data_IF_311884798264
#
_entry.id   IF_311884798264
#
_cell.length_a   1.000
_cell.length_b   1.000
_cell.length_c   1.000
_cell.angle_alpha   90.00
_cell.angle_beta   90.00
_cell.angle_gamma   90.00
#
_symmetry.space_group_name_H-M   'P 1'
#
loop_
_entity.id
_entity.type
_entity.pdbx_description
1 polymer ?
#
# COMPACT_ATOMS: atom_id res chain seq x y z
N UNK A 1 -0.84 16.54 -9.05
CA UNK A 1 -1.70 15.62 -9.08
C UNK A 1 -1.84 15.82 -10.90
N UNK A 2 -1.89 14.51 -11.32
CA UNK A 2 -2.19 14.84 -13.20
C UNK A 2 -3.24 15.60 -13.77
N UNK A 3 -3.35 16.62 -14.74
CA UNK A 3 -3.99 17.53 -14.89
C UNK A 3 -5.26 17.24 -15.68
N UNK A 4 -5.36 15.79 -15.69
CA UNK A 4 -6.65 14.68 -16.18
C UNK A 4 -7.49 14.52 -15.53
N UNK A 5 -7.22 14.30 -14.08
CA UNK A 5 -8.35 14.03 -13.30
C UNK A 5 -7.93 12.05 -12.31
N UNK A 6 -6.89 11.75 -12.94
CA UNK A 6 -6.24 10.77 -12.63
C UNK A 6 -4.95 10.40 -11.85
N UNK A 7 -5.10 9.97 -10.93
CA UNK A 7 -4.41 9.27 -9.72
C UNK A 7 -4.44 7.99 -9.78
N UNK A 8 -2.83 7.68 -10.18
CA UNK A 8 -2.69 6.25 -9.97
C UNK A 8 -2.13 5.95 -8.64
N UNK A 9 -2.51 4.83 -8.13
CA UNK A 9 -2.79 4.51 -6.81
C UNK A 9 -1.64 2.85 -6.94
N UNK A 10 -0.92 2.97 -5.75
CA UNK A 10 0.04 1.68 -5.65
C UNK A 10 -0.45 0.85 -4.57
N UNK A 11 -1.04 -0.16 -4.21
CA UNK A 11 -2.25 -0.63 -3.12
C UNK A 11 -1.06 -1.97 -2.54
N UNK A 12 -1.09 -2.44 -1.39
CA UNK A 12 -0.59 -3.36 -1.02
C UNK A 12 -1.50 -3.92 0.20
N UNK A 13 -1.26 -5.45 0.09
CA UNK A 13 -2.16 -6.59 1.15
C UNK A 13 -0.78 -6.80 2.07
N UNK A 14 -0.17 -6.67 2.99
CA UNK A 14 1.12 -6.75 3.87
C UNK A 14 1.11 -8.21 4.04
N UNK A 15 2.44 -8.66 3.60
CA UNK A 15 2.72 -9.92 4.16
C UNK A 15 4.14 -10.12 4.02
N UNK A 16 5.26 -10.68 5.31
CA UNK A 16 6.50 -11.03 4.90
C UNK A 16 7.02 -11.57 3.94
N UNK A 17 6.51 -13.32 3.63
CA UNK A 17 6.44 -14.09 3.06
C UNK A 17 5.74 -13.69 1.84
N UNK A 18 5.10 -13.16 1.52
CA UNK A 18 3.52 -13.14 0.49
C UNK A 18 3.02 -11.96 0.45
N UNK A 19 2.91 -10.95 -0.31
CA UNK A 19 2.49 -9.44 -0.37
C UNK A 19 1.88 -9.08 -1.56
N UNK A 20 0.29 -8.96 -1.89
CA UNK A 20 -0.68 -8.87 -2.94
C UNK A 20 -0.13 -7.56 -3.12
N UNK A 21 -0.05 -7.02 -4.11
CA UNK A 21 0.20 -5.32 -5.10
C UNK A 21 -0.75 -5.58 -6.02
N UNK A 22 -1.63 -4.25 -6.18
CA UNK A 22 -1.83 -3.90 -7.56
C UNK A 22 -1.36 -2.15 -7.41
N UNK A 23 -1.62 -1.89 -8.89
CA UNK A 23 -1.42 -0.82 -9.77
C UNK A 23 -2.67 -0.52 -10.22
N UNK A 24 -3.68 0.91 -9.64
CA UNK A 24 -4.66 0.76 -9.99
C UNK A 24 -4.58 2.53 -10.96
N UNK A 25 -5.74 2.95 -11.50
CA UNK A 25 -5.64 4.24 -11.96
C UNK A 25 -7.05 4.96 -11.77
N UNK A 26 -7.52 5.61 -10.51
CA UNK A 26 -8.52 6.20 -10.63
C UNK A 26 -9.08 7.39 -11.18
N UNK A 27 -10.03 7.84 -11.78
CA UNK A 27 -10.74 8.48 -12.42
C UNK A 27 -11.76 9.09 -11.69
N UNK A 28 -11.27 10.48 -11.11
CA UNK A 28 -11.85 11.43 -10.01
C UNK A 28 -13.37 11.50 -10.45
N UNK A 29 -13.59 11.99 -12.23
CA UNK A 29 -14.97 12.45 -12.57
C UNK A 29 -15.50 11.23 -12.53
N UNK A 30 -15.09 10.21 -12.98
CA UNK A 30 -16.04 9.37 -13.35
C UNK A 30 -16.63 7.83 -12.19
N UNK A 31 -15.33 8.38 -11.71
CA UNK A 31 -15.59 7.50 -10.00
C UNK A 31 -15.11 5.66 -10.38
N UNK A 32 -14.49 5.89 -11.11
CA UNK A 32 -14.03 4.15 -11.46
C UNK A 32 -12.42 3.79 -10.78
N UNK A 33 -12.28 2.75 -10.50
CA UNK A 33 -11.20 2.28 -10.33
C UNK A 33 -10.67 1.32 -11.02
N UNK A 34 -9.52 1.49 -12.05
CA UNK A 34 -9.12 0.57 -13.42
C UNK A 34 -7.28 0.22 -12.46
N UNK A 35 -7.70 -1.25 -12.55
CA UNK A 35 -6.76 -1.91 -12.10
C UNK A 35 -6.09 -2.27 -13.69
N UNK A 36 -4.67 -1.76 -13.52
CA UNK A 36 -3.51 -1.30 -14.74
C UNK A 36 -2.67 -2.64 -14.84
N UNK A 37 -2.24 -2.87 -13.22
CA UNK A 37 -1.46 -3.98 -12.96
C UNK A 37 -1.77 -4.70 -11.64
N UNK A 38 -1.52 -6.04 -11.14
CA UNK A 38 -1.49 -6.72 -9.97
C UNK A 38 -0.38 -7.92 -10.05
N UNK A 39 -0.07 -8.14 -8.59
CA UNK A 39 0.67 -9.21 -8.62
C UNK A 39 1.15 -9.76 -7.07
N UNK A 40 2.44 -10.82 -6.61
CA UNK A 40 2.52 -10.68 -5.64
C UNK A 40 4.22 -10.61 -5.23
N UNK A 41 4.41 -9.64 -4.24
CA UNK A 41 5.63 -9.63 -3.77
C UNK A 41 6.06 -11.09 -2.84
N UNK A 42 7.33 -11.72 -3.17
CA UNK A 42 7.51 -12.95 -2.72
C UNK A 42 9.16 -13.12 -2.26
N UNK A 43 9.07 -11.89 -1.21
CA UNK A 43 10.80 -11.33 -0.71
C UNK A 43 11.89 -12.93 -0.71
N UNK A 44 11.33 -14.21 0.07
CA UNK A 44 11.96 -14.92 0.26
C UNK A 44 12.38 -16.09 -0.47
N UNK A 45 11.64 -15.92 -1.83
CA UNK A 45 11.97 -16.69 -2.93
C UNK A 45 13.27 -16.27 -3.67
N UNK A 46 13.27 -14.53 -3.82
CA UNK A 46 14.16 -14.20 -4.65
C UNK A 46 15.27 -13.64 -4.03
N UNK A 47 15.69 -14.34 -2.95
CA UNK A 47 16.93 -14.69 -2.38
C UNK A 47 17.99 -15.86 -2.97
N UNK A 48 18.70 -14.96 -3.37
CA UNK A 48 19.74 -16.41 -3.93
C UNK A 48 20.92 -16.85 -2.37
N UNK A 49 20.54 -17.69 -2.55
CA UNK A 49 21.10 -18.34 -0.93
C UNK A 49 23.03 -18.54 -1.59
N UNK A 50 23.38 -18.60 -2.88
CA UNK A 50 24.65 -19.30 -2.88
C UNK A 50 25.65 -17.88 -3.05
N UNK A 51 25.04 -16.81 -3.37
CA UNK A 51 26.23 -15.58 -2.90
C UNK A 51 25.77 -14.80 -1.63
N UNK A 52 24.63 -14.89 -1.36
CA UNK A 52 24.20 -14.17 0.00
C UNK A 52 24.28 -14.91 1.76
N UNK A 53 24.95 -16.03 1.31
CA UNK A 53 25.40 -17.03 2.51
C UNK A 53 26.07 -16.16 3.84
N UNK A 54 27.01 -15.28 3.19
CA UNK A 54 27.78 -14.59 4.02
C UNK A 54 26.53 -13.79 4.80
N UNK A 55 26.00 -13.09 4.38
CA UNK A 55 25.31 -11.58 4.69
C UNK A 55 23.82 -12.73 5.09
N UNK A 56 23.55 -13.80 5.11
CA UNK A 56 22.51 -14.51 5.34
C UNK A 56 23.22 -15.13 7.12
N UNK A 57 24.49 -15.27 7.20
CA UNK A 57 24.57 -15.72 8.20
C UNK A 57 24.92 -14.59 9.45
N UNK A 58 25.94 -13.39 8.97
CA UNK A 58 25.73 -12.21 9.96
C UNK A 58 24.70 -11.29 9.91
N UNK A 59 23.20 -10.99 8.87
CA UNK A 59 22.18 -10.75 9.23
C UNK A 59 21.18 -11.13 9.83
N UNK A 60 20.68 -12.45 9.51
CA UNK A 60 20.12 -13.51 9.70
C UNK A 60 18.72 -13.44 8.95
N UNK A 61 17.72 -13.84 8.70
CA UNK A 61 17.26 -14.41 7.77
C UNK A 61 15.65 -13.12 7.18
N UNK A 62 15.80 -12.77 8.94
CA UNK A 62 14.57 -11.46 8.56
C UNK A 62 15.37 -10.15 8.15
N UNK A 63 16.23 -9.40 8.28
CA UNK A 63 16.85 -8.35 7.25
C UNK A 63 17.08 -8.69 5.88
N UNK A 64 17.39 -10.06 5.47
CA UNK A 64 17.78 -10.45 4.23
C UNK A 64 16.55 -10.07 3.64
N UNK A 65 15.13 -10.99 4.01
CA UNK A 65 13.57 -10.75 3.86
C UNK A 65 13.19 -8.88 3.62
N UNK A 66 13.43 -8.65 4.60
CA UNK A 66 13.20 -6.94 4.94
C UNK A 66 14.12 -6.31 3.55
N UNK A 67 15.04 -6.72 3.13
CA UNK A 67 16.21 -5.79 1.84
C UNK A 67 15.56 -6.10 0.76
N UNK A 68 15.16 -7.31 0.26
CA UNK A 68 14.65 -7.93 -0.54
C UNK A 68 12.95 -7.43 -0.62
N UNK A 69 12.09 -7.37 0.22
CA UNK A 69 11.13 -6.45 -0.11
C UNK A 69 10.86 -5.34 -0.33
N UNK A 70 12.39 -4.45 -0.04
CA UNK A 70 12.82 -3.13 0.06
C UNK A 70 13.03 -2.91 -1.70
N UNK A 71 14.00 -3.51 -2.10
CA UNK A 71 14.46 -4.00 -3.72
C UNK A 71 13.08 -4.01 -4.51
N UNK A 72 11.88 -5.48 -4.12
CA UNK A 72 10.72 -5.43 -4.91
C UNK A 72 9.87 -3.90 -4.98
N UNK A 73 9.74 -3.46 -3.93
CA UNK A 73 8.99 -1.90 -3.68
C UNK A 73 9.84 -1.05 -4.55
N UNK A 74 11.00 -0.52 -4.22
CA UNK A 74 11.67 0.53 -5.21
C UNK A 74 11.22 -0.11 -7.10
N UNK A 75 11.12 -1.45 -7.47
CA UNK A 75 11.29 -2.04 -8.91
C UNK A 75 10.00 -1.34 -9.09
N UNK A 76 8.92 -1.66 -8.45
CA UNK A 76 7.16 -0.98 -8.61
C UNK A 76 7.35 0.31 -8.19
N UNK A 77 7.79 1.11 -7.64
CA UNK A 77 7.54 2.86 -7.40
C UNK A 77 8.19 3.40 -8.44
N UNK A 78 9.92 2.67 -9.58
CA UNK A 78 10.17 2.77 -10.55
C UNK A 78 9.74 3.00 -11.56
N UNK A 79 9.01 1.64 -12.01
CA UNK A 79 7.94 0.77 -12.81
C UNK A 79 6.71 1.55 -13.29
N UNK A 80 6.20 2.24 -11.91
CA UNK A 80 4.45 2.34 -12.57
C UNK A 80 4.28 4.00 -11.73
N UNK A 81 5.48 4.81 -10.92
CA UNK A 81 5.67 5.92 -11.07
C UNK A 81 4.41 6.43 -9.97
N UNK A 82 3.70 5.59 -9.15
CA UNK A 82 2.29 5.59 -8.73
C UNK A 82 2.38 7.76 -7.37
N UNK A 83 1.08 7.89 -7.66
CA UNK A 83 0.80 9.04 -7.14
C UNK A 83 0.83 9.23 -5.50
N UNK A 84 -0.08 7.94 -5.24
CA UNK A 84 -0.34 7.44 -4.08
C UNK A 84 0.48 5.98 -3.13
N UNK A 85 0.66 5.74 -2.20
CA UNK A 85 0.77 4.59 -2.15
C UNK A 85 0.12 4.30 -0.54
N UNK A 86 -0.67 3.00 -0.71
CA UNK A 86 -1.38 2.58 0.00
C UNK A 86 -1.74 0.98 0.79
N UNK A 87 -1.00 1.18 2.15
CA UNK A 87 -1.43 -0.41 2.32
C UNK A 87 -2.48 -1.02 3.48
N UNK A 88 -2.71 -1.84 4.11
CA UNK A 88 -3.67 -2.51 4.88
C UNK A 88 -2.85 -2.03 6.21
N UNK A 89 -2.99 -1.86 7.50
CA UNK A 89 -2.66 -1.27 8.61
C UNK A 89 -2.30 -2.57 9.90
N UNK A 90 -1.16 -2.52 10.20
CA UNK A 90 -0.87 -3.45 11.22
C UNK A 90 -2.31 -3.88 12.33
N UNK A 91 -3.03 -5.45 12.16
CA UNK A 91 -3.73 -6.05 13.03
C UNK A 91 -3.02 -6.55 14.68
N UNK A 92 -3.56 -5.99 15.50
CA UNK A 92 -2.98 -6.80 16.85
C UNK A 92 -3.77 -7.86 17.11
N UNK A 93 -3.41 -9.34 16.75
CA UNK A 93 -4.08 -10.39 17.10
C UNK A 93 -3.26 -11.52 18.37
N UNK A 94 -4.06 -11.26 19.90
CA UNK A 94 -3.24 -11.96 20.61
C UNK A 94 -2.58 -13.51 20.21
N UNK A 95 -3.67 -14.35 19.94
CA UNK A 95 -3.20 -15.32 19.45
C UNK A 95 -2.19 -15.86 17.88
N UNK A 96 -1.49 -14.34 17.93
CA UNK A 96 -0.64 -14.50 16.50
C UNK A 96 0.25 -13.10 16.77
N UNK A 97 0.75 -13.06 18.04
CA UNK A 97 1.65 -11.87 18.12
C UNK A 97 2.97 -11.57 17.05
N UNK A 98 3.51 -13.07 17.17
CA UNK A 98 4.37 -12.48 15.60
C UNK A 98 4.20 -12.25 14.83
N UNK A 99 3.12 -12.54 13.77
CA UNK A 99 2.37 -12.11 12.53
C UNK A 99 2.32 -10.56 13.17
N UNK A 100 1.78 -9.85 14.31
CA UNK A 100 1.86 -8.37 14.35
C UNK A 100 2.98 -7.99 13.99
N UNK A 101 4.29 -7.98 14.73
CA UNK A 101 5.64 -8.06 14.74
C UNK A 101 6.54 -8.01 13.41
N UNK A 102 5.88 -8.97 12.59
CA UNK A 102 5.99 -9.08 11.58
C UNK A 102 5.57 -8.17 9.95
N UNK A 103 4.03 -7.49 10.13
CA UNK A 103 3.58 -6.66 9.44
C UNK A 103 3.96 -5.51 10.47
N UNK A 104 4.22 -4.83 11.23
CA UNK A 104 5.07 -3.26 11.93
C UNK A 104 6.32 -3.63 10.96
N UNK A 105 7.32 -4.67 10.91
CA UNK A 105 8.56 -4.71 10.52
C UNK A 105 8.11 -4.45 8.45
N UNK A 106 7.38 -4.89 8.08
CA UNK A 106 7.07 -4.67 6.84
C UNK A 106 6.54 -2.93 6.55
N UNK A 107 5.54 -3.01 7.31
CA UNK A 107 4.65 -1.60 6.97
C UNK A 107 6.39 -0.25 7.23
N UNK A 108 6.88 -0.40 8.45
CA UNK A 108 8.11 0.06 8.25
C UNK A 108 9.53 0.29 7.46
N UNK A 109 9.55 -0.93 6.86
CA UNK A 109 10.42 -0.62 5.91
C UNK A 109 9.91 0.04 4.99
N UNK A 110 9.08 -0.13 4.17
CA UNK A 110 7.89 0.31 2.93
C UNK A 110 8.48 1.93 3.59
N UNK A 111 7.32 1.99 4.58
CA UNK A 111 7.52 3.95 4.91
C UNK A 111 8.77 4.87 4.96
N UNK A 112 9.78 4.30 5.47
CA UNK A 112 10.79 4.71 5.16
C UNK A 112 12.01 4.85 3.73
N UNK A 113 11.38 3.63 2.73
CA UNK A 113 11.69 3.90 1.38
C UNK A 113 11.04 4.61 0.61
N UNK A 114 9.70 4.95 0.88
CA UNK A 114 8.62 5.86 0.51
C UNK A 114 9.10 7.23 0.54
N UNK A 115 9.30 7.70 2.75
CA UNK A 115 10.21 8.64 2.65
C UNK A 115 11.35 9.19 2.43
N UNK A 116 12.54 8.18 2.44
CA UNK A 116 13.81 8.71 2.04
C UNK A 116 13.99 8.85 0.53
N UNK A 117 13.32 8.23 -0.11
CA UNK A 117 13.93 8.13 -2.00
C UNK A 117 12.64 8.22 -2.86
N UNK A 118 11.52 8.58 -2.37
CA UNK A 118 10.47 8.90 -3.07
C UNK A 118 9.50 10.24 -2.78
N UNK A 119 10.12 10.79 -1.47
CA UNK A 119 8.98 11.83 -0.66
C UNK A 119 7.64 11.61 -0.67
N UNK A 120 7.39 10.34 -0.59
CA UNK A 120 5.70 9.85 -0.36
C UNK A 120 5.57 9.59 0.94
N UNK A 121 4.58 9.68 1.49
CA UNK A 121 4.01 8.81 2.79
C UNK A 121 3.69 7.34 2.04
N UNK A 122 3.13 6.66 3.18
CA UNK A 122 2.30 5.00 3.09
C UNK A 122 1.12 5.17 3.61
N UNK A 123 -0.10 5.73 3.47
CA UNK A 123 -1.34 5.85 3.67
C UNK A 123 -1.78 4.19 4.16
N UNK A 124 -2.06 4.09 5.53
CA UNK A 124 -2.48 2.84 5.92
C UNK A 124 -4.13 2.48 6.24
N UNK A 125 -4.48 1.57 6.14
CA UNK A 125 -6.10 1.47 5.97
C UNK A 125 -6.29 0.59 7.19
N UNK A 126 -7.36 0.46 7.53
CA UNK A 126 -7.54 -0.62 9.01
C UNK A 126 -8.06 -1.63 7.93
N UNK A 127 -8.29 -2.95 8.80
CA UNK A 127 -8.56 -4.15 7.63
C UNK A 127 -10.01 -4.32 7.41
N UNK A 128 -10.84 -4.02 8.59
CA UNK A 128 -12.51 -3.72 8.29
C UNK A 128 -12.53 -2.95 7.45
N UNK A 129 -11.82 -1.58 7.14
CA UNK A 129 -12.42 -0.52 6.08
C UNK A 129 -12.61 -1.17 4.83
N UNK A 130 -11.91 -1.89 4.62
CA UNK A 130 -11.16 -1.92 2.54
C UNK A 130 -12.73 -3.52 2.79
N UNK A 131 -12.57 -4.07 3.69
CA UNK A 131 -14.11 -5.18 3.20
C UNK A 131 -14.70 -4.23 3.18
N UNK A 132 -15.42 -3.36 4.49
CA UNK A 132 -16.85 -3.06 4.57
C UNK A 132 -17.25 -1.90 3.21
N UNK A 133 -16.32 -1.44 2.83
CA UNK A 133 -16.62 -0.79 1.53
C UNK A 133 -16.11 -1.79 0.31
N UNK A 134 -15.40 -2.89 0.13
CA UNK A 134 -15.81 -3.61 -0.99
C UNK A 134 -16.92 -4.56 -1.33
N UNK A 135 -16.96 -4.72 -0.56
CA UNK A 135 -18.08 -6.07 -0.29
C UNK A 135 -19.36 -5.89 0.52
N UNK A 136 -19.39 -4.29 0.93
CA UNK A 136 -20.53 -3.57 1.73
C UNK A 136 -20.53 -4.90 3.31
N UNK A 137 -20.12 -5.39 3.76
CA UNK A 137 -19.97 -5.95 4.45
C UNK A 137 -18.76 -6.23 5.42
N UNK A 138 -18.10 -5.96 6.37
CA UNK A 138 -16.72 -5.65 7.13
C UNK A 138 -16.59 -7.02 7.55
N UNK A 139 -17.45 -7.73 7.80
CA UNK A 139 -17.48 -9.28 8.05
C UNK A 139 -17.12 -9.92 6.59
N UNK A 140 -17.10 -10.16 5.55
CA UNK A 140 -16.67 -10.61 4.43
C UNK A 140 -15.56 -11.84 4.38
N UNK A 141 -15.84 -12.68 4.19
CA UNK A 141 -14.88 -13.80 4.14
C UNK A 141 -14.12 -14.21 2.72
N UNK A 142 -13.14 -14.39 2.78
CA UNK A 142 -12.24 -14.20 1.41
C UNK A 142 -12.76 -14.37 0.12
N UNK A 143 -13.92 -15.25 0.03
CA UNK A 143 -14.58 -15.20 -1.06
C UNK A 143 -15.76 -14.15 -1.74
N UNK A 144 -16.31 -13.95 -0.43
CA UNK A 144 -16.82 -12.25 -0.75
C UNK A 144 -16.01 -11.62 -1.35
N UNK A 145 -14.96 -11.07 -0.43
CA UNK A 145 -14.28 -10.05 -0.98
C UNK A 145 -14.10 -10.31 -2.69
N UNK A 146 -13.24 -11.72 -2.95
CA UNK A 146 -13.02 -11.62 -4.43
C UNK A 146 -13.96 -11.82 -5.36
N UNK A 147 -15.07 -12.28 -5.02
CA UNK A 147 -16.03 -11.97 -5.62
C UNK A 147 -16.38 -10.39 -6.15
N UNK A 148 -16.59 -9.70 -4.35
CA UNK A 148 -16.94 -8.29 -4.61
C UNK A 148 -15.70 -6.93 -5.88
N UNK A 149 -14.88 -7.67 -5.74
CA UNK A 149 -13.49 -6.96 -6.34
C UNK A 149 -14.05 -7.42 -8.24
N UNK A 150 -14.25 -9.31 -8.22
CA UNK A 150 -14.52 -9.62 -10.06
C UNK A 150 -16.23 -8.82 -10.50
N UNK A 151 -16.86 -8.54 -9.57
CA UNK A 151 -18.11 -8.13 -9.90
C UNK A 151 -19.19 -7.08 -9.65
N UNK A 152 -17.94 -5.90 -9.01
CA UNK A 152 -18.35 -4.02 -9.19
C UNK A 152 -17.81 -3.16 -10.35
N UNK A 153 -18.61 -3.03 -10.83
CA UNK A 153 -18.79 -1.92 -12.40
C UNK A 153 -18.14 -0.81 -12.00
N UNK A 154 -17.54 -0.19 -10.94
CA UNK A 154 -16.50 0.90 -10.93
C UNK A 154 -15.40 -0.15 -10.35
N UNK A 155 -14.81 -1.05 -10.19
CA UNK A 155 -14.07 -2.10 -11.00
C UNK A 155 -13.60 -2.09 -11.82
N UNK A 156 -12.70 -1.79 -12.79
CA UNK A 156 -12.21 -1.92 -14.20
C UNK A 156 -11.07 -2.95 -14.14
N UNK A 157 -10.71 -3.80 -15.58
CA UNK A 157 -9.57 -4.54 -15.56
C UNK A 157 -9.36 -4.50 -16.69
N UNK A 158 -7.61 -4.09 -16.59
CA UNK A 158 -7.24 -3.88 -17.99
C UNK A 158 -7.08 -5.06 -19.03
N UNK A 159 -7.04 -5.77 -18.66
CA UNK A 159 -7.34 -7.40 -18.90
C UNK A 159 -8.18 -7.93 -18.87
N UNK A 160 -8.77 -8.71 -19.85
CA UNK A 160 -9.54 -9.80 -20.04
C UNK A 160 -9.78 -11.10 -19.74
N UNK A 161 -8.60 -11.22 -18.87
CA UNK A 161 -8.36 -12.36 -18.36
C UNK A 161 -7.10 -12.23 -16.96
N UNK A 162 -7.76 -11.26 -16.29
CA UNK A 162 -7.32 -11.32 -15.04
C UNK A 162 -8.22 -11.72 -14.13
N UNK A 163 -9.11 -12.41 -14.08
CA UNK A 163 -9.94 -13.37 -13.22
C UNK A 163 -8.83 -14.60 -13.15
N UNK A 164 -8.42 -15.21 -14.02
CA UNK A 164 -7.77 -16.27 -14.33
C UNK A 164 -6.48 -16.24 -13.13
N UNK A 165 -5.86 -15.50 -12.51
CA UNK A 165 -4.67 -15.32 -12.15
C UNK A 165 -5.17 -13.98 -10.36
N UNK A 166 -6.15 -13.95 -10.10
CA UNK A 166 -6.50 -13.75 -8.70
C UNK A 166 -5.88 -14.26 -7.59
N UNK A 167 -5.46 -14.01 -7.19
CA UNK A 167 -5.45 -14.60 -5.66
C UNK A 167 -5.75 -14.04 -4.35
N UNK A 168 -6.08 -14.35 -3.51
CA UNK A 168 -7.02 -13.63 -2.42
C UNK A 168 -5.84 -12.74 -1.57
N UNK A 169 -5.01 -12.48 -1.39
CA UNK A 169 -3.99 -11.42 -1.19
C UNK A 169 -3.99 -9.75 -2.39
N UNK A 170 -3.90 -10.79 -3.64
CA UNK A 170 -4.16 -9.59 -5.08
C UNK A 170 -5.67 -8.96 -4.84
N UNK A 171 -6.47 -9.83 -4.38
CA UNK A 171 -7.79 -9.08 -4.32
C UNK A 171 -8.00 -8.27 -3.23
N UNK A 172 -7.25 -8.79 -2.09
CA UNK A 172 -7.49 -7.57 -0.55
C UNK A 172 -6.55 -6.18 -1.02
N UNK A 173 -5.51 -6.65 -1.89
CA UNK A 173 -4.73 -5.21 -2.52
C UNK A 173 -5.73 -4.44 -3.34
N UNK A 174 -6.38 -5.27 -4.04
CA UNK A 174 -7.58 -4.43 -4.80
C UNK A 174 -8.47 -3.68 -4.44
N UNK A 175 -8.93 -4.30 -3.06
CA UNK A 175 -9.88 -4.01 -2.10
C UNK A 175 -9.54 -2.63 -1.43
N UNK A 176 -7.97 -2.66 -1.22
CA UNK A 176 -7.51 -1.55 -0.40
C UNK A 176 -7.33 -0.45 -1.12
N UNK A 177 -6.97 -0.67 -2.25
CA UNK A 177 -6.90 0.55 -3.19
C UNK A 177 -7.96 1.10 -3.85
N UNK A 178 -9.01 0.39 -4.10
CA UNK A 178 -10.27 0.91 -4.27
C UNK A 178 -11.20 1.79 -3.12
N UNK A 179 -10.88 1.27 -1.84
CA UNK A 179 -11.07 2.51 -0.75
C UNK A 179 -10.90 3.12 -0.60
N UNK A 180 -9.38 2.96 -0.73
CA UNK A 180 -8.04 4.42 -0.36
C UNK A 180 -9.41 5.50 -1.39
N UNK A 181 -9.12 5.36 -2.82
CA UNK A 181 -9.65 5.86 -3.62
C UNK A 181 -11.09 6.53 -3.61
N UNK A 182 -11.91 5.31 -3.23
CA UNK A 182 -13.29 6.29 -2.95
C UNK A 182 -13.58 7.01 -1.31
N UNK A 183 -13.07 6.52 -0.46
CA UNK A 183 -13.61 7.08 0.84
C UNK A 183 -12.24 7.90 1.20
N UNK A 184 -10.75 8.19 1.41
CA UNK A 184 -10.09 8.55 1.79
C UNK A 184 -9.80 9.62 0.83
N UNK A 185 -9.29 9.29 -0.80
CA UNK A 185 -8.78 10.48 -1.45
C UNK A 185 -9.79 11.82 -2.08
N UNK A 186 -10.99 11.91 -1.74
CA UNK A 186 -11.87 12.77 -2.24
C UNK A 186 -11.28 13.94 -0.85
N UNK A 187 -11.27 13.55 0.29
CA UNK A 187 -11.16 14.51 1.68
C UNK A 187 -9.65 15.32 0.96
N UNK A 188 -8.61 14.10 0.66
CA UNK A 188 -7.02 14.94 0.66
C UNK A 188 -7.18 15.35 -0.61
N UNK A 189 -7.99 15.33 -1.77
CA UNK A 189 -8.04 16.07 -2.57
C UNK A 189 -8.62 17.94 -2.53
N UNK A 190 -9.64 17.66 -1.71
CA UNK A 190 -9.95 19.31 -1.10
C UNK A 190 -9.16 19.69 0.12
N UNK A 191 -8.53 18.88 0.33
CA UNK A 191 -7.12 19.33 1.70
C UNK A 191 -6.32 20.31 0.93
N UNK A 192 -6.01 19.42 -0.30
CA UNK A 192 -5.13 19.88 -1.20
C UNK A 192 -5.00 21.16 -2.21
N UNK A 193 -6.58 21.21 -2.56
CA UNK A 193 -6.89 22.09 -3.21
C UNK A 193 -7.51 23.38 -2.51
N UNK A 194 -7.82 23.17 -1.29
CA UNK A 194 -8.35 24.28 -0.06
C UNK A 194 -6.79 24.70 0.58
N UNK A 195 -5.52 24.42 -0.29
CA UNK A 195 -4.62 25.07 0.52
C UNK A 195 -4.29 24.76 2.05
N UNK A 196 -5.35 23.94 2.96
CA UNK A 196 -4.61 23.43 4.27
C UNK A 196 -3.28 23.15 4.30
N UNK A 197 -2.68 22.30 3.89
CA UNK A 197 -1.35 21.90 3.52
C UNK A 197 -0.15 22.66 3.15
N UNK A 198 -0.49 23.82 2.33
CA UNK A 198 0.64 24.61 2.42
C UNK A 198 0.37 25.77 3.56
N UNK A 199 -1.01 25.95 4.59
CA UNK A 199 -0.40 26.67 5.89
C UNK A 199 0.21 26.03 6.84
N UNK A 200 -0.09 24.53 7.06
CA UNK A 200 0.75 23.52 7.97
C UNK A 200 2.00 23.84 7.95
N UNK A 201 2.49 23.82 6.69
CA UNK A 201 3.83 23.91 5.87
C UNK A 201 4.67 25.29 6.42
N UNK A 202 3.80 26.07 6.38
CA UNK A 202 4.52 27.60 6.92
C UNK A 202 4.65 28.13 7.87
N UNK A 203 3.87 26.90 9.22
CA UNK A 203 4.30 26.97 10.70
C UNK A 203 5.45 25.95 11.09
N UNK A 204 5.83 25.24 10.46
CA UNK A 204 6.63 24.85 10.80
C UNK A 204 7.82 25.80 11.94
N UNK A 205 7.72 25.49 12.81
CA UNK A 205 8.75 26.08 14.64
C UNK A 205 9.81 26.30 13.61
N UNK A 206 10.12 27.31 13.68
CA UNK A 206 11.95 27.69 13.57
C UNK A 206 12.70 26.66 14.57
N UNK A 207 13.99 26.22 13.78
CA UNK A 207 14.50 25.56 15.10
C UNK A 207 15.11 26.16 16.26
N UNK A 208 14.40 27.44 16.34
CA UNK A 208 15.07 28.10 17.80
C UNK A 208 13.46 28.17 18.47
N UNK A 209 12.27 28.17 17.82
CA UNK A 209 11.28 27.60 18.72
C UNK A 209 11.58 26.45 19.21
N UNK A 210 11.67 25.42 18.51
CA UNK A 210 11.80 24.13 18.58
C UNK A 210 13.27 23.84 20.02
N UNK A 211 14.04 24.42 20.08
CA UNK A 211 15.02 24.07 20.92
C UNK A 211 14.12 24.89 22.14
N UNK A 212 13.84 26.03 22.08
CA UNK A 212 13.12 26.56 23.40
C UNK A 212 11.77 25.58 24.23
N UNK A 213 11.13 24.54 23.70
CA UNK A 213 10.14 23.79 24.30
C UNK A 213 10.94 22.63 24.54
N UNK A 214 11.67 21.84 24.08
CA UNK A 214 12.89 21.00 24.74
C UNK A 214 13.99 20.73 25.23
N UNK A 215 14.29 22.39 25.45
CA UNK A 215 16.13 22.58 26.41
C UNK A 215 15.15 23.54 27.43
#
# INVERSE_FOLDING_TARGET
MSKDGQIRILAFDPGLSLSGWNVGLYDTTAKVYRVLKFGMLTPNKSIDTTDTHVDYVKYGSRVMTLQELRNQVRALMNEYHPDVVVSEDAFYNPKRPSAYSALVQWLTAVDLILHDEYAKVLFKLAPTAAKQIVSGFGGADKLGVQHAVLHREDIVFKSKHADENLTEHICDSIGIGYTFAHEVLPALIDLWETGYVKKVGKETPSDDELRSRYC
#
